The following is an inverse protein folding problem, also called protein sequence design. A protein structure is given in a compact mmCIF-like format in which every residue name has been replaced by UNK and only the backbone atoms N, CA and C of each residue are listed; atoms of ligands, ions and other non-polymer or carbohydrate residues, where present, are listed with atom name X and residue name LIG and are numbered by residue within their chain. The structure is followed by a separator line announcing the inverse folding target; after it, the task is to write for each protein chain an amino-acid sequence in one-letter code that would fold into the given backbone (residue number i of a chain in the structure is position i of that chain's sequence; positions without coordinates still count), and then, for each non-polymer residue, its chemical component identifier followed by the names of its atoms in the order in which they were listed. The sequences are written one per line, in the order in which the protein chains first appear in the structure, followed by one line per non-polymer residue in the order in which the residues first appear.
data_IF_141598453308
#
_entry.id   IF_141598453308
#
_cell.length_a   1.000
_cell.length_b   1.000
_cell.length_c   1.000
_cell.angle_alpha   90.00
_cell.angle_beta   90.00
_cell.angle_gamma   90.00
#
_symmetry.space_group_name_H-M   'P 1'
#
loop_
_entity.id
_entity.type
_entity.pdbx_description
1 polymer ?
#
# COMPACT_ATOMS: atom_id res chain seq x y z
N UNK A 1 6.17 13.89 -5.51
CA UNK A 1 4.94 12.78 -5.65
C UNK A 1 4.28 12.58 -4.57
N UNK A 2 3.14 13.00 -3.95
CA UNK A 2 3.56 11.96 -2.44
C UNK A 2 1.83 11.70 -2.53
N UNK A 3 1.45 10.13 -2.28
CA UNK A 3 0.26 9.42 -2.29
C UNK A 3 -0.78 9.99 -0.56
N UNK A 4 -1.83 10.77 -0.77
CA UNK A 4 -2.77 11.16 0.36
C UNK A 4 -3.28 9.85 1.01
N UNK A 5 -3.78 8.75 0.09
CA UNK A 5 -5.26 7.93 0.20
C UNK A 5 -4.70 6.99 -0.28
N UNK A 6 -4.78 5.82 -0.33
CA UNK A 6 -4.37 4.59 -1.01
C UNK A 6 -5.37 3.16 -0.51
N UNK A 7 -6.26 3.25 -1.56
CA UNK A 7 -7.26 1.83 -1.54
C UNK A 7 -7.20 0.97 -2.25
N UNK A 8 -7.13 -0.37 -0.91
CA UNK A 8 -6.94 -1.65 -2.06
C UNK A 8 -8.09 -2.58 -1.78
N UNK A 9 -8.76 -3.15 -3.00
CA UNK A 9 -9.70 -4.09 -3.23
C UNK A 9 -9.23 -5.07 -4.03
N UNK A 10 -9.56 -6.44 -3.19
CA UNK A 10 -9.33 -7.69 -3.75
C UNK A 10 -7.21 -7.84 -4.30
N UNK A 11 -6.48 -7.14 -3.78
CA UNK A 11 -5.10 -6.99 -4.23
C UNK A 11 -4.29 -7.66 -3.43
N UNK A 12 -3.57 -8.71 -3.89
CA UNK A 12 -3.13 -9.92 -3.30
C UNK A 12 -3.67 -10.17 -1.84
N UNK A 13 -2.63 -9.94 -0.80
CA UNK A 13 -3.12 -10.58 0.60
C UNK A 13 -4.21 -9.95 1.32
N UNK A 14 -4.85 -8.70 0.41
CA UNK A 14 -5.46 -7.99 1.19
C UNK A 14 -6.87 -8.13 0.57
N UNK A 15 -8.10 -8.55 0.96
CA UNK A 15 -9.51 -8.47 0.34
C UNK A 15 -9.96 -6.95 0.27
N UNK A 16 -9.66 -6.09 1.25
CA UNK A 16 -9.60 -4.55 1.55
C UNK A 16 -8.97 -3.94 2.20
N UNK A 17 -8.14 -2.67 2.13
CA UNK A 17 -7.24 -1.75 2.92
C UNK A 17 -7.54 -0.54 2.44
N UNK A 18 -7.89 0.19 3.01
CA UNK A 18 -7.97 1.90 3.23
C UNK A 18 -6.78 2.46 4.12
N UNK A 19 -6.04 3.21 3.74
CA UNK A 19 -4.77 3.54 4.03
C UNK A 19 -4.98 5.37 3.77
N UNK A 20 -5.13 6.13 4.97
CA UNK A 20 -4.48 7.47 4.81
C UNK A 20 -3.44 7.98 5.02
N UNK A 21 -2.27 8.40 4.47
CA UNK A 21 -1.11 8.86 4.97
C UNK A 21 -0.57 10.29 4.51
N UNK A 22 0.21 10.79 5.91
CA UNK A 22 0.72 11.98 5.97
C UNK A 22 2.19 12.21 4.97
N UNK A 23 2.58 13.47 5.02
CA UNK A 23 3.85 13.44 4.56
C UNK A 23 4.96 13.45 5.30
N UNK A 24 6.03 12.58 4.74
CA UNK A 24 6.87 11.95 6.43
C UNK A 24 7.63 10.49 6.06
N UNK A 25 8.06 9.83 6.75
CA UNK A 25 8.47 8.37 6.82
C UNK A 25 7.28 7.29 7.39
N UNK A 26 6.47 7.07 6.47
CA UNK A 26 5.14 6.10 7.03
C UNK A 26 6.02 4.26 7.31
N UNK A 27 6.06 3.85 8.70
CA UNK A 27 6.30 2.39 8.78
C UNK A 27 5.49 1.13 8.58
N UNK A 28 5.46 0.57 8.02
CA UNK A 28 4.57 -0.66 8.28
C UNK A 28 5.07 -2.12 9.19
N UNK A 29 4.66 -2.47 9.92
CA UNK A 29 5.14 -3.03 10.90
C UNK A 29 3.75 -3.98 10.99
N UNK A 30 4.81 -5.53 11.24
CA UNK A 30 3.47 -6.32 11.10
C UNK A 30 4.38 -8.38 11.15
N UNK A 31 3.79 -9.15 11.27
CA UNK A 31 4.62 -10.27 11.10
C UNK A 31 4.96 -10.79 9.68
N UNK A 32 5.89 -11.74 9.39
CA UNK A 32 6.09 -11.86 7.93
C UNK A 32 4.75 -12.82 7.31
N UNK A 33 4.46 -12.47 6.31
CA UNK A 33 3.83 -13.22 5.74
C UNK A 33 2.64 -11.95 5.24
N UNK A 34 1.86 -11.05 6.11
CA UNK A 34 1.34 -10.50 6.40
C UNK A 34 0.81 -9.38 5.51
N UNK A 35 1.13 -9.37 4.34
CA UNK A 35 1.40 -8.55 3.15
C UNK A 35 1.80 -7.22 3.27
N UNK A 36 2.67 -6.38 4.26
CA UNK A 36 3.16 -5.18 4.14
C UNK A 36 3.79 -4.89 2.73
N UNK A 37 4.99 -5.88 2.31
CA UNK A 37 5.29 -5.88 1.09
C UNK A 37 4.20 -5.54 -0.25
N UNK A 38 2.64 -6.20 -0.03
CA UNK A 38 1.76 -5.80 -1.33
C UNK A 38 1.20 -4.83 -1.26
N UNK A 39 1.75 -3.66 0.09
CA UNK A 39 1.36 -2.35 -0.21
C UNK A 39 2.16 -1.37 -0.94
N UNK A 40 2.96 -1.75 -1.20
CA UNK A 40 4.34 -0.95 -1.35
C UNK A 40 4.30 -1.41 -3.23
N UNK A 41 4.10 -3.04 -3.63
CA UNK A 41 4.08 -3.42 -4.61
C UNK A 41 2.24 -2.74 -5.20
N UNK A 42 1.61 -2.04 -4.38
CA UNK A 42 0.14 -1.74 -5.05
C UNK A 42 1.01 0.34 -5.57
N UNK A 43 1.68 0.36 -4.94
CA UNK A 43 1.92 1.88 -4.95
C UNK A 43 2.88 1.93 -6.37
N UNK A 44 3.53 0.79 -6.42
CA UNK A 44 4.90 0.27 -7.86
C UNK A 44 4.01 0.36 -8.52
N UNK A 45 2.45 -0.56 -9.00
CA UNK A 45 2.34 -1.07 -9.90
C UNK A 45 1.23 0.24 -10.80
N UNK A 46 0.72 1.20 -9.97
CA UNK A 46 -0.08 2.68 -9.95
C UNK A 46 0.82 3.46 -10.72
N UNK A 47 2.12 3.42 -10.25
CA UNK A 47 3.27 4.71 -10.57
C UNK A 47 3.89 3.99 -11.97
N UNK A 48 3.60 2.64 -12.56
CA UNK A 48 4.05 2.65 -13.67
C UNK A 48 2.66 2.38 -14.37
N UNK A 49 1.69 2.07 -14.44
CA UNK A 49 0.70 2.70 -15.16
C UNK A 49 0.73 3.25 -16.11
N UNK A 50 0.74 2.83 -17.56
CA UNK A 50 0.62 3.94 -18.85
C UNK A 50 -0.44 3.22 -19.71
#
# INVERSE_FOLDING_TARGET
MYIRTLDLRDFRSWPQLTLELEPGITLFLGRNGFGKTNIIEAVGYIAHLS
#
